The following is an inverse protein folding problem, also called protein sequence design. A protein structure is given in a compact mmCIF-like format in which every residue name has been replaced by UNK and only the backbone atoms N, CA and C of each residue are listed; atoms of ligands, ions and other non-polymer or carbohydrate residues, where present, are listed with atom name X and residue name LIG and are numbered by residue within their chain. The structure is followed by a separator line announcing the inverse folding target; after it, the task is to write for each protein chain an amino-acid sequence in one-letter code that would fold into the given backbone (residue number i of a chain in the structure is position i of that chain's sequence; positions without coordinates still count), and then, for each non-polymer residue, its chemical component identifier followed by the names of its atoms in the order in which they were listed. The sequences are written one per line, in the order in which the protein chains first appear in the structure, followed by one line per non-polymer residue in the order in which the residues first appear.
data_IF_206461907605
#
_entry.id   IF_206461907605
#
_cell.length_a   1.000
_cell.length_b   1.000
_cell.length_c   1.000
_cell.angle_alpha   90.00
_cell.angle_beta   90.00
_cell.angle_gamma   90.00
#
_symmetry.space_group_name_H-M   'P 1'
#
loop_
_entity.id
_entity.type
_entity.pdbx_description
1 polymer ?
#
# COMPACT_ATOMS: atom_id res chain seq x y z
N UNK A 1 19.93 -18.15 -10.37
CA UNK A 1 19.26 -17.62 -9.33
C UNK A 1 18.05 -16.79 -9.06
N UNK A 2 17.77 -15.94 -10.26
CA UNK A 2 16.59 -15.73 -9.77
C UNK A 2 15.26 -16.69 -10.37
N UNK A 3 15.57 -17.59 -11.19
CA UNK A 3 14.53 -18.54 -11.25
C UNK A 3 14.50 -19.69 -10.03
N UNK A 4 15.12 -19.45 -9.65
CA UNK A 4 15.14 -20.35 -7.95
C UNK A 4 14.17 -19.56 -6.58
N UNK A 5 14.44 -18.33 -6.82
CA UNK A 5 13.83 -17.48 -5.83
C UNK A 5 12.32 -17.44 -6.59
N UNK A 6 12.10 -17.29 -7.55
CA UNK A 6 10.61 -17.31 -8.13
C UNK A 6 9.88 -18.39 -7.94
N UNK A 7 11.04 -19.56 -7.99
CA UNK A 7 10.20 -21.09 -7.73
C UNK A 7 9.71 -21.32 -6.34
N UNK A 8 10.86 -20.93 -5.65
CA UNK A 8 10.64 -20.93 -3.65
C UNK A 8 9.26 -20.25 -3.14
N UNK A 9 9.49 -19.26 -3.74
CA UNK A 9 7.65 -18.29 -3.75
C UNK A 9 6.61 -19.21 -3.95
N UNK A 10 6.53 -19.24 -4.91
CA UNK A 10 5.85 -19.88 -5.44
C UNK A 10 5.25 -20.93 -5.39
N UNK A 11 6.23 -22.12 -4.82
CA UNK A 11 5.93 -23.40 -4.12
C UNK A 11 5.50 -22.94 -2.44
N UNK A 12 6.21 -22.17 -2.32
CA UNK A 12 5.37 -21.44 -0.45
C UNK A 12 4.28 -20.78 -0.47
N UNK A 13 3.31 -20.31 -1.97
CA UNK A 13 2.11 -19.71 -1.80
C UNK A 13 1.36 -20.33 -2.44
N UNK A 14 1.70 -21.46 -3.51
CA UNK A 14 0.25 -22.31 -3.67
C UNK A 14 1.44 -23.64 -3.38
N UNK A 15 0.85 -24.49 -2.53
CA UNK A 15 1.20 -25.94 -2.59
C UNK A 15 0.96 -26.87 -3.39
N UNK A 16 -0.08 -26.76 -4.21
CA UNK A 16 -0.51 -27.43 -5.50
C UNK A 16 -0.93 -27.19 -6.27
N UNK A 17 0.07 -26.44 -6.96
CA UNK A 17 0.29 -26.18 -8.52
C UNK A 17 1.02 -27.08 -9.21
N UNK A 18 1.30 -27.12 -10.52
CA UNK A 18 1.64 -27.88 -11.42
C UNK A 18 2.38 -27.46 -11.79
N UNK A 19 4.02 -27.08 -11.13
CA UNK A 19 5.08 -26.01 -11.10
C UNK A 19 5.42 -25.48 -12.38
N UNK A 20 5.34 -26.36 -13.57
CA UNK A 20 5.45 -25.46 -14.94
C UNK A 20 4.34 -24.84 -15.57
N UNK A 21 3.01 -24.97 -15.15
CA UNK A 21 2.66 -24.32 -15.89
C UNK A 21 1.82 -22.56 -15.63
N UNK A 22 2.21 -22.62 -14.60
CA UNK A 22 2.64 -20.77 -13.66
C UNK A 22 3.73 -20.49 -13.68
N UNK A 23 4.49 -21.13 -14.14
CA UNK A 23 5.81 -20.92 -14.20
C UNK A 23 6.03 -20.16 -15.51
N UNK A 24 5.21 -20.69 -16.55
CA UNK A 24 5.40 -20.21 -17.86
C UNK A 24 4.38 -19.26 -17.88
N UNK A 25 3.61 -18.95 -17.44
CA UNK A 25 2.48 -17.81 -17.70
C UNK A 25 3.28 -16.52 -16.74
N UNK A 26 3.86 -16.73 -15.48
CA UNK A 26 4.85 -16.03 -14.73
C UNK A 26 5.65 -15.29 -15.33
N UNK A 27 6.36 -16.15 -16.33
CA UNK A 27 7.48 -16.30 -17.34
C UNK A 27 7.20 -14.77 -18.04
N UNK A 28 5.60 -15.73 -19.25
CA UNK A 28 5.17 -14.96 -20.20
C UNK A 28 4.67 -13.19 -19.90
N UNK A 29 4.32 -13.36 -18.68
CA UNK A 29 3.96 -11.85 -17.94
C UNK A 29 5.38 -11.02 -17.71
N UNK A 30 6.06 -11.17 -17.16
CA UNK A 30 7.53 -10.34 -16.82
C UNK A 30 7.89 -10.64 -17.92
N UNK A 31 8.12 -11.46 -18.99
CA UNK A 31 8.47 -10.65 -20.35
C UNK A 31 7.93 -9.86 -20.95
N UNK A 32 6.93 -10.02 -20.85
CA UNK A 32 6.04 -8.94 -21.70
C UNK A 32 5.74 -7.65 -20.52
N UNK A 33 5.91 -7.89 -19.63
CA UNK A 33 6.46 -6.41 -18.87
C UNK A 33 7.93 -5.36 -19.52
N UNK A 34 8.42 -6.75 -19.63
CA UNK A 34 10.23 -6.22 -19.85
C UNK A 34 10.07 -5.16 -20.83
N UNK A 35 9.29 -5.70 -21.93
CA UNK A 35 9.53 -5.63 -23.28
C UNK A 35 8.74 -4.36 -23.33
N UNK A 36 7.59 -4.15 -22.56
CA UNK A 36 6.49 -3.12 -22.27
C UNK A 36 7.61 -1.91 -22.11
N UNK A 37 8.35 -2.09 -21.15
CA UNK A 37 9.15 -1.51 -20.22
C UNK A 37 10.28 -0.58 -21.05
N UNK A 38 10.82 -1.54 -22.08
CA UNK A 38 11.72 -1.20 -22.69
C UNK A 38 11.29 -0.09 -24.11
N UNK A 39 9.86 -0.19 -24.09
CA UNK A 39 9.41 0.60 -25.24
C UNK A 39 9.12 1.53 -24.62
N UNK A 40 8.38 1.96 -23.18
CA UNK A 40 7.56 2.81 -22.35
C UNK A 40 8.70 4.73 -22.64
N UNK A 41 8.02 5.44 -22.72
CA UNK A 41 8.21 6.44 -22.90
C UNK A 41 8.43 7.01 -21.01
N UNK A 42 9.38 7.97 -20.67
CA UNK A 42 10.04 8.01 -19.80
C UNK A 42 9.07 8.64 -18.37
N UNK A 43 8.21 8.89 -18.92
CA UNK A 43 7.14 9.55 -17.74
C UNK A 43 6.41 8.40 -16.95
N UNK A 44 6.53 7.13 -18.11
CA UNK A 44 5.37 5.86 -17.85
C UNK A 44 6.84 4.94 -16.76
N UNK A 45 8.12 5.26 -17.37
CA UNK A 45 9.19 4.71 -16.46
C UNK A 45 9.00 5.29 -15.15
N UNK A 46 9.11 6.86 -14.77
CA UNK A 46 8.97 7.34 -13.40
C UNK A 46 8.04 6.88 -12.81
N UNK A 47 6.89 6.75 -13.11
CA UNK A 47 5.67 6.38 -11.98
C UNK A 47 6.11 4.75 -11.20
N UNK A 48 6.80 3.86 -12.28
CA UNK A 48 6.95 2.86 -11.92
C UNK A 48 8.17 2.69 -10.90
N UNK A 49 9.19 3.64 -10.74
CA UNK A 49 9.98 3.61 -10.03
C UNK A 49 9.84 3.95 -8.73
N UNK A 50 8.70 4.78 -8.48
CA UNK A 50 7.96 5.65 -7.59
C UNK A 50 7.22 4.33 -6.99
N UNK A 51 6.80 3.54 -7.46
CA UNK A 51 6.16 2.29 -7.12
C UNK A 51 6.97 1.37 -6.31
N UNK A 52 8.10 1.68 -7.31
CA UNK A 52 9.11 0.36 -6.50
C UNK A 52 9.68 0.80 -5.19
N UNK A 53 9.61 2.13 -5.29
CA UNK A 53 9.99 2.54 -3.50
C UNK A 53 8.88 2.89 -2.53
N UNK A 54 7.80 2.73 -3.11
CA UNK A 54 6.50 2.79 -2.18
C UNK A 54 6.77 0.89 -1.56
N UNK A 55 6.80 0.08 -2.64
CA UNK A 55 6.74 -1.45 -1.98
C UNK A 55 8.01 -1.52 -1.31
N UNK A 56 9.10 -0.62 -1.40
CA UNK A 56 10.20 -0.95 -0.09
C UNK A 56 10.50 -0.32 0.99
N UNK A 57 9.48 1.05 0.45
CA UNK A 57 8.73 1.31 1.77
C UNK A 57 7.76 1.02 2.60
N UNK A 58 7.07 0.36 2.07
CA UNK A 58 5.87 -0.06 2.71
C UNK A 58 6.88 -1.72 3.34
N UNK A 59 7.33 -2.36 2.87
CA UNK A 59 8.19 -3.66 3.10
C UNK A 59 9.30 -3.06 4.97
N UNK A 60 9.73 -2.29 4.52
CA UNK A 60 10.89 -1.24 5.60
C UNK A 60 9.73 -1.11 7.05
N UNK A 61 8.43 -0.07 6.66
CA UNK A 61 7.41 -0.27 7.50
C UNK A 61 7.20 -0.81 8.43
N UNK A 62 6.54 -2.40 8.04
CA UNK A 62 6.29 -3.34 7.91
C UNK A 62 7.08 -4.16 9.02
N UNK A 63 8.19 -4.12 8.27
CA UNK A 63 9.55 -4.67 9.52
C UNK A 63 9.65 -3.94 10.56
N UNK A 64 9.60 -3.08 10.19
CA UNK A 64 9.87 -2.51 11.53
C UNK A 64 8.49 -2.27 13.03
N UNK A 65 7.34 -2.17 12.39
CA UNK A 65 6.27 -2.43 12.90
C UNK A 65 6.26 -4.50 14.11
N UNK A 66 6.38 -4.81 12.64
CA UNK A 66 6.60 -6.31 13.47
C UNK A 66 8.02 -6.82 14.73
N UNK A 67 8.99 -5.82 14.32
CA UNK A 67 10.39 -5.91 15.22
C UNK A 67 9.99 -5.43 16.62
N UNK A 68 9.10 -3.79 16.57
CA UNK A 68 8.68 -3.19 17.56
C UNK A 68 7.63 -4.20 18.73
N UNK A 69 6.66 -5.09 17.58
CA UNK A 69 5.54 -6.03 18.69
C UNK A 69 6.01 -6.99 19.01
N UNK A 70 7.16 -7.52 18.55
CA UNK A 70 7.63 -9.17 19.31
C UNK A 70 7.19 -9.84 17.82
N UNK A 71 6.65 -9.65 17.04
CA UNK A 71 5.60 -10.70 16.56
C UNK A 71 5.78 -11.14 15.07
N UNK A 72 7.62 -10.56 14.69
CA UNK A 72 8.26 -11.14 13.68
C UNK A 72 7.76 -12.37 13.21
N UNK A 73 7.01 -12.93 12.18
CA UNK A 73 7.19 -14.36 11.86
C UNK A 73 7.64 -14.65 10.50
N UNK A 74 8.78 -14.51 10.10
CA UNK A 74 9.67 -14.74 8.61
C UNK A 74 9.02 -15.37 7.40
N UNK A 75 8.07 -16.93 8.06
CA UNK A 75 7.50 -17.37 6.78
C UNK A 75 5.39 -16.85 6.61
N UNK A 76 5.30 -15.74 7.53
CA UNK A 76 4.21 -15.27 6.91
C UNK A 76 4.67 -14.38 6.55
N UNK A 77 5.60 -12.79 6.77
CA UNK A 77 5.82 -12.14 5.93
C UNK A 77 6.40 -12.72 4.60
N UNK A 78 6.94 -13.54 4.19
CA UNK A 78 7.37 -14.27 2.73
C UNK A 78 5.83 -14.55 2.04
N UNK A 79 5.46 -15.00 2.71
CA UNK A 79 3.91 -15.93 2.38
C UNK A 79 3.22 -13.94 1.49
N UNK A 80 3.00 -13.33 2.81
CA UNK A 80 2.13 -12.14 2.60
C UNK A 80 3.05 -11.01 1.37
N UNK A 81 3.85 -10.85 1.99
CA UNK A 81 4.47 -10.01 0.44
C UNK A 81 4.78 -10.71 -0.51
N UNK A 82 5.09 -12.14 -0.88
CA UNK A 82 4.82 -12.98 -2.29
C UNK A 82 3.12 -12.58 -3.01
N UNK A 83 2.52 -13.05 -1.71
CA UNK A 83 0.98 -13.02 -2.84
C UNK A 83 0.90 -11.66 -3.13
N UNK A 84 1.26 -10.44 -2.49
CA UNK A 84 1.04 -8.99 -3.33
C UNK A 84 1.86 -8.57 -4.06
N UNK A 85 3.18 -9.49 -4.66
CA UNK A 85 4.17 -9.36 -5.60
C UNK A 85 3.69 -9.78 -6.95
N UNK A 86 3.11 -11.16 -6.82
CA UNK A 86 1.98 -11.88 -8.16
C UNK A 86 0.44 -11.20 -8.23
N UNK A 87 -0.20 -10.57 -7.42
CA UNK A 87 -1.04 -9.86 -7.43
C UNK A 87 -0.74 -8.35 -8.24
N UNK A 88 0.42 -7.84 -8.18
CA UNK A 88 0.68 -6.80 -9.03
C UNK A 88 1.18 -7.13 -10.18
N UNK A 89 2.03 -8.06 -10.17
CA UNK A 89 2.39 -8.58 -11.49
C UNK A 89 1.43 -9.31 -12.37
N UNK A 90 -0.07 -9.84 -12.01
CA UNK A 90 -0.45 -10.26 -12.86
C UNK A 90 -1.82 -8.75 -12.98
N UNK A 91 -2.20 -7.87 -12.21
CA UNK A 91 -2.73 -6.97 -12.67
C UNK A 91 -1.86 -6.12 -13.83
N UNK A 92 -0.93 -5.68 -13.54
CA UNK A 92 -0.10 -5.04 -14.55
C UNK A 92 0.02 -5.90 -15.85
N UNK A 93 0.67 -7.43 -15.75
CA UNK A 93 0.82 -7.56 -16.92
C UNK A 93 -0.57 -7.55 -17.83
N UNK A 94 -1.49 -8.07 -17.01
CA UNK A 94 -2.81 -8.10 -17.99
C UNK A 94 -3.14 -6.28 -18.65
N UNK A 95 -3.21 -5.48 -17.33
CA UNK A 95 -2.82 -3.89 -18.17
C UNK A 95 -2.20 -3.53 -19.14
N UNK A 96 -1.02 -4.14 -18.94
CA UNK A 96 -0.26 -4.22 -20.07
C UNK A 96 -0.31 -4.55 -21.76
N UNK A 97 -1.00 -5.65 -21.63
CA UNK A 97 -1.58 -6.84 -22.57
C UNK A 97 -2.93 -5.98 -23.39
N UNK A 98 -3.95 -5.83 -21.81
CA UNK A 98 -4.95 -4.64 -22.44
C UNK A 98 -4.55 -3.19 -23.43
N UNK A 99 -3.64 -2.78 -23.02
CA UNK A 99 -2.96 -1.38 -23.76
C UNK A 99 -2.50 -1.87 -25.17
N UNK A 100 -2.22 -3.11 -25.39
CA UNK A 100 -1.68 -3.31 -26.87
C UNK A 100 -2.77 -3.52 -27.44
N UNK A 101 -3.89 -4.61 -26.58
CA UNK A 101 -4.99 -4.87 -27.59
C UNK A 101 -5.47 -3.66 -27.59
N UNK A 102 -6.06 -2.71 -26.77
CA UNK A 102 -6.77 -1.85 -27.28
C UNK A 102 -6.11 -0.63 -28.16
N UNK A 103 -4.83 -0.72 -28.00
CA UNK A 103 -4.00 0.51 -28.87
C UNK A 103 -4.26 1.77 -27.94
N UNK A 104 -4.36 1.76 -26.44
CA UNK A 104 -4.63 2.90 -25.48
C UNK A 104 -3.17 3.23 -24.70
N UNK A 105 -1.87 3.44 -25.93
CA UNK A 105 -0.81 3.93 -25.40
C UNK A 105 -0.66 4.41 -23.84
N UNK A 106 -0.12 3.48 -23.29
CA UNK A 106 0.14 3.28 -21.74
C UNK A 106 -1.15 3.63 -20.39
N UNK A 107 -1.87 4.21 -21.34
CA UNK A 107 -3.18 4.25 -20.01
C UNK A 107 -3.55 3.28 -19.14
N UNK A 108 -4.04 1.98 -19.64
CA UNK A 108 -4.69 1.44 -18.78
C UNK A 108 -3.47 1.02 -17.69
N UNK A 109 -2.08 0.47 -18.12
CA UNK A 109 -1.35 -0.15 -17.15
C UNK A 109 -0.92 1.48 -16.09
N UNK A 110 -1.20 2.53 -16.95
CA UNK A 110 -1.12 3.93 -15.91
C UNK A 110 -2.10 3.82 -14.56
N UNK A 111 -3.24 3.52 -14.90
CA UNK A 111 -4.28 3.05 -14.00
C UNK A 111 -4.03 1.95 -12.79
N UNK A 112 -3.58 1.02 -13.64
CA UNK A 112 -3.02 -0.10 -12.50
C UNK A 112 -2.05 0.14 -11.21
N UNK A 113 -0.69 1.13 -12.84
CA UNK A 113 -0.19 1.82 -11.82
C UNK A 113 -0.15 2.70 -10.49
N UNK A 114 -1.40 3.61 -10.61
CA UNK A 114 -2.02 4.24 -9.59
C UNK A 114 -2.99 3.31 -8.40
N UNK A 115 -3.62 2.23 -8.70
CA UNK A 115 -3.98 1.33 -7.99
C UNK A 115 -2.78 0.68 -6.96
N UNK A 116 -2.06 0.38 -7.55
CA UNK A 116 -0.57 -0.22 -6.54
C UNK A 116 -0.01 0.84 -5.69
N UNK A 117 -0.02 2.26 -6.58
CA UNK A 117 0.75 2.93 -5.55
C UNK A 117 -0.08 3.62 -4.61
N UNK A 118 -1.37 3.56 -4.51
CA UNK A 118 -2.53 4.07 -3.49
C UNK A 118 -2.66 2.94 -2.80
N UNK A 119 -2.71 1.44 -2.91
CA UNK A 119 -2.08 0.62 -1.81
C UNK A 119 -1.17 0.44 -1.37
N UNK A 120 -0.32 0.85 -1.48
CA UNK A 120 1.11 0.76 -1.08
C UNK A 120 1.33 2.13 0.30
N UNK A 121 0.66 3.09 -0.45
CA UNK A 121 0.91 4.10 0.40
C UNK A 121 -0.28 4.18 1.66
N UNK A 122 -1.41 3.49 1.32
CA UNK A 122 -2.20 2.80 2.34
C UNK A 122 -1.69 1.90 3.70
N UNK A 123 -1.24 1.14 2.99
CA UNK A 123 -0.37 -0.15 4.02
C UNK A 123 0.73 0.76 4.57
N UNK A 124 1.77 1.52 4.10
CA UNK A 124 2.57 2.56 4.68
C UNK A 124 2.06 3.22 5.98
N UNK A 125 0.50 3.83 5.44
CA UNK A 125 0.02 4.59 6.13
C UNK A 125 -0.34 4.28 7.53
N UNK A 126 -0.93 2.74 7.16
CA UNK A 126 -1.48 2.00 8.53
C UNK A 126 0.04 1.38 9.46
N UNK A 127 1.07 1.38 8.88
CA UNK A 127 2.41 0.93 9.59
C UNK A 127 2.98 1.72 10.13
N UNK A 128 2.82 3.23 9.60
CA UNK A 128 3.51 4.49 10.74
C UNK A 128 2.36 4.73 11.89
N UNK A 129 0.64 4.22 11.90
CA UNK A 129 0.05 5.05 12.46
C UNK A 129 0.13 3.43 13.92
N UNK A 130 0.57 2.08 13.45
CA UNK A 130 1.11 1.20 14.79
C UNK A 130 2.48 1.92 15.43
N UNK A 131 3.25 2.46 14.59
CA UNK A 131 4.67 2.91 15.30
C UNK A 131 4.28 4.14 15.90
N UNK A 132 2.89 4.97 16.35
CA UNK A 132 2.73 5.81 17.02
C UNK A 132 3.24 7.16 16.54
N UNK A 133 3.39 7.10 14.93
CA UNK A 133 3.76 8.43 14.30
C UNK A 133 2.62 9.15 14.25
N UNK A 134 2.79 10.45 14.84
CA UNK A 134 1.26 11.59 14.78
C UNK A 134 1.40 11.74 13.12
N UNK A 135 0.09 11.76 12.56
CA UNK A 135 -0.18 11.71 11.83
C UNK A 135 -1.51 13.05 11.56
N UNK A 136 -1.56 14.07 10.51
CA UNK A 136 -2.71 15.13 10.39
C UNK A 136 -3.64 14.06 10.56
N UNK A 137 -4.59 14.74 11.33
CA UNK A 137 -5.71 14.20 11.66
C UNK A 137 -6.53 13.89 10.66
N UNK A 138 -6.51 14.23 9.07
CA UNK A 138 -7.69 13.83 8.21
C UNK A 138 -7.22 12.64 7.99
N UNK A 139 -6.19 12.40 7.37
CA UNK A 139 -5.17 10.66 7.60
C UNK A 139 -5.81 9.86 8.20
N UNK A 140 -6.04 10.30 9.91
CA UNK A 140 -5.97 9.34 10.84
C UNK A 140 -7.73 9.23 10.80
N UNK A 141 -8.51 10.05 10.47
CA UNK A 141 -10.27 9.45 9.67
C UNK A 141 -9.67 8.87 8.65
N UNK A 142 -9.28 8.98 7.84
CA UNK A 142 -9.47 8.15 6.46
C UNK A 142 -9.27 6.59 6.93
N UNK A 143 -8.35 6.55 7.52
CA UNK A 143 -7.62 5.05 8.01
C UNK A 143 -8.68 4.55 8.98
N UNK A 144 -9.35 5.05 9.98
CA UNK A 144 -10.72 4.23 11.00
C UNK A 144 -11.47 4.56 9.95
N UNK A 145 -12.16 5.26 9.08
CA UNK A 145 -13.37 5.00 8.00
C UNK A 145 -13.27 4.01 7.34
N UNK A 146 -12.10 3.92 6.29
CA UNK A 146 -11.46 2.59 5.79
C UNK A 146 -11.66 0.91 6.87
N UNK A 147 -11.06 1.42 8.17
CA UNK A 147 -11.24 0.43 8.72
C UNK A 147 -12.89 -0.34 8.92
N UNK A 148 -13.20 0.50 9.37
CA UNK A 148 -15.16 0.85 9.80
C UNK A 148 -15.81 0.07 8.77
N UNK A 149 -15.38 0.43 7.91
CA UNK A 149 -16.33 0.49 6.68
C UNK A 149 -16.07 -1.30 5.82
N UNK A 150 -14.68 -1.75 5.96
CA UNK A 150 -14.32 -2.96 5.81
C UNK A 150 -14.61 -3.81 6.78
N UNK A 151 -14.83 -3.88 8.00
CA UNK A 151 -15.42 -4.70 8.94
C UNK A 151 -16.76 -4.35 9.22
N UNK A 152 -17.41 -3.50 9.14
CA UNK A 152 -19.02 -3.43 8.75
C UNK A 152 -19.49 -2.27 7.67
N UNK A 153 -20.25 -2.70 7.19
CA UNK A 153 -20.87 -1.85 5.48
C UNK A 153 -21.74 -0.89 6.10
N UNK A 154 -21.25 0.37 6.68
CA UNK A 154 -21.98 1.26 7.73
C UNK A 154 -21.72 2.32 7.35
N UNK A 155 -22.59 3.76 7.68
CA UNK A 155 -22.28 4.61 6.17
C UNK A 155 -21.43 5.74 6.25
N UNK A 156 -20.64 6.60 5.23
CA UNK A 156 -19.96 7.34 5.63
C UNK A 156 -19.79 8.20 6.42
N UNK A 157 -21.35 8.91 6.78
CA UNK A 157 -21.65 10.23 7.35
C UNK A 157 -21.06 10.13 8.81
N UNK A 158 -21.98 8.89 9.30
CA UNK A 158 -21.29 8.54 10.75
C UNK A 158 -20.18 8.45 11.28
N UNK A 159 -19.06 8.61 10.30
CA UNK A 159 -17.52 8.33 10.87
C UNK A 159 -16.80 10.13 9.98
N UNK A 160 -17.68 10.91 9.52
CA UNK A 160 -17.11 12.02 9.19
C UNK A 160 -17.62 13.02 10.40
N UNK A 161 -18.91 13.14 11.00
CA UNK A 161 -19.26 13.48 11.89
C UNK A 161 -18.64 13.39 13.28
N UNK A 162 -17.99 12.01 13.71
CA UNK A 162 -17.39 11.44 14.33
C UNK A 162 -16.31 12.51 15.03
N UNK A 163 -15.63 12.38 13.35
CA UNK A 163 -14.41 13.27 13.46
C UNK A 163 -14.10 14.27 13.26
N UNK A 164 -15.35 15.32 12.75
CA UNK A 164 -15.68 17.04 12.71
C UNK A 164 -15.39 17.30 14.44
N UNK A 165 -16.56 16.59 15.22
CA UNK A 165 -16.47 16.73 16.62
C UNK A 165 -14.86 16.60 16.99
N UNK A 166 -14.21 15.48 16.78
CA UNK A 166 -13.12 15.21 17.17
C UNK A 166 -11.80 16.59 17.20
N UNK A 167 -11.87 17.04 15.60
CA UNK A 167 -11.31 18.28 15.33
C UNK A 167 -11.64 19.78 16.05
N UNK A 168 -12.90 19.49 16.01
CA UNK A 168 -13.31 20.79 16.66
C UNK A 168 -12.64 21.26 18.25
N UNK A 169 -12.94 19.66 18.66
CA UNK A 169 -12.57 19.70 20.64
C UNK A 169 -11.21 19.52 20.48
N UNK A 170 -10.13 19.17 19.81
CA UNK A 170 -8.76 19.84 19.49
C UNK A 170 -8.70 21.10 19.35
N UNK A 171 -9.24 21.84 18.35
CA UNK A 171 -8.87 23.41 17.96
C UNK A 171 -9.05 23.66 19.04
N UNK A 172 -10.14 23.51 20.00
CA UNK A 172 -11.39 24.12 21.22
C UNK A 172 -9.68 24.54 22.70
N UNK A 173 -9.33 22.88 22.66
CA UNK A 173 -8.50 22.66 23.91
C UNK A 173 -7.07 23.48 23.10
N UNK A 174 -6.80 23.63 22.27
CA UNK A 174 -5.83 24.48 21.47
C UNK A 174 -5.73 25.73 21.76
N UNK A 175 -6.66 26.52 21.32
CA UNK A 175 -7.28 27.89 21.62
C UNK A 175 -6.89 28.07 23.21
N UNK A 176 -7.66 27.07 24.54
CA UNK A 176 -7.96 27.60 25.65
C UNK A 176 -6.04 27.54 25.97
N UNK A 177 -5.66 26.53 25.46
CA UNK A 177 -3.80 26.42 26.30
C UNK A 177 -3.09 27.76 25.40
N UNK A 178 -3.99 28.63 24.63
CA UNK A 178 -3.12 29.81 24.45
C UNK A 178 -3.37 31.16 25.24
N UNK A 179 -4.59 31.20 25.79
CA UNK A 179 -5.50 32.05 26.58
C UNK A 179 -4.68 31.93 28.00
N UNK A 180 -4.79 30.63 28.64
CA UNK A 180 -3.69 30.32 29.94
C UNK A 180 -2.52 31.29 29.76
N UNK A 181 -2.21 32.61 30.30
CA UNK A 181 -0.62 33.28 30.75
C UNK A 181 -0.78 32.47 32.67
N UNK A 182 0.05 31.92 32.48
CA UNK A 182 0.30 31.69 34.33
C UNK A 182 1.19 32.89 35.09
N UNK A 183 0.10 33.72 35.55
CA UNK A 183 0.59 35.03 36.11
C UNK A 183 -0.43 35.82 37.53
N UNK A 184 -1.41 35.19 37.36
CA UNK A 184 -2.71 36.10 38.90
C UNK A 184 -3.39 35.10 39.48
N UNK A 185 -1.88 34.20 39.96
CA UNK A 185 -2.42 33.44 41.52
C UNK A 185 -1.55 34.19 42.68
N UNK A 186 -0.61 35.06 42.72
CA UNK A 186 -0.03 35.79 43.83
C UNK A 186 -0.18 37.14 44.41
N UNK A 187 -1.81 37.81 44.79
CA UNK A 187 -1.45 38.80 45.05
C UNK A 187 -2.92 38.95 46.40
#
# INVERSE_FOLDING_TARGET
MLSQLVTSALKSLFPSYKASAAKGILAFLFGGIVLYFTEAPENIVNIWRVIVWLILGDVVTGSAVAIIQRSFKSTIFAQRGAKRLIGYVMTFGLAAAMDRLVGSHYMIASWAAYYIAVSEIASILENLGKLGIPMPKFIEVMMKTMRQKAQKGSNLKDVIEEFEEEIETEIQKRQEKKIWKPGDEEE
#
